data_IF_165187762742
#
_entry.id   IF_165187762742
#
_cell.length_a   1.000
_cell.length_b   1.000
_cell.length_c   1.000
_cell.angle_alpha   90.00
_cell.angle_beta   90.00
_cell.angle_gamma   90.00
#
_symmetry.space_group_name_H-M   'P 1'
#
loop_
_entity.id
_entity.type
_entity.pdbx_description
1 polymer ?
#
# COMPACT_ATOMS: atom_id res chain seq x y z
N UNK A 1 3.91 26.28 -3.50
CA UNK A 1 3.15 25.69 -4.58
C UNK A 1 2.12 25.99 -4.33
N UNK A 2 1.01 24.65 -3.51
CA UNK A 2 0.06 24.41 -3.66
C UNK A 2 -0.45 25.60 -2.62
N UNK A 3 -0.54 26.99 -2.01
CA UNK A 3 -1.17 28.06 -1.47
C UNK A 3 -1.14 29.38 -2.89
N UNK A 4 0.22 28.76 -3.94
CA UNK A 4 -0.48 29.60 -5.15
C UNK A 4 -1.31 29.02 -6.29
N UNK A 5 -1.70 28.17 -5.89
CA UNK A 5 -2.95 27.03 -6.34
C UNK A 5 -4.25 27.58 -5.89
N UNK A 6 -4.00 27.86 -4.54
CA UNK A 6 -5.34 27.87 -4.48
C UNK A 6 -5.85 29.48 -4.82
N UNK A 7 -4.75 30.02 -4.51
CA UNK A 7 -4.95 32.01 -5.20
C UNK A 7 -5.70 31.71 -6.73
N UNK A 8 -5.34 30.72 -7.68
CA UNK A 8 -5.84 30.79 -8.56
C UNK A 8 -7.40 29.90 -8.72
N UNK A 9 -7.75 29.38 -7.24
CA UNK A 9 -9.01 28.30 -7.52
C UNK A 9 -8.80 26.87 -7.47
N UNK A 10 -7.35 26.09 -7.58
CA UNK A 10 -7.14 25.17 -7.59
C UNK A 10 -6.89 24.83 -5.95
N UNK A 11 -7.58 24.45 -4.94
CA UNK A 11 -7.54 23.92 -3.65
C UNK A 11 -7.02 22.06 -3.79
N UNK A 12 -6.03 22.29 -3.94
CA UNK A 12 -5.08 20.05 -3.27
C UNK A 12 -4.63 20.48 -2.29
N UNK A 13 -5.00 19.47 -1.55
CA UNK A 13 -4.04 18.73 -0.48
C UNK A 13 -2.70 18.62 -0.72
N UNK A 14 -2.58 17.25 -2.21
CA UNK A 14 -1.28 16.96 -2.63
C UNK A 14 -1.26 16.73 -4.05
N UNK A 15 -0.14 17.10 -4.80
CA UNK A 15 0.22 16.55 -6.04
C UNK A 15 1.43 16.10 -5.98
N UNK A 16 1.60 14.93 -6.71
CA UNK A 16 2.51 13.92 -7.37
C UNK A 16 2.85 14.04 -8.63
N UNK A 17 3.81 14.14 -9.16
CA UNK A 17 4.32 14.08 -10.40
C UNK A 17 5.24 13.53 -10.94
N UNK A 18 5.37 11.95 -11.87
CA UNK A 18 6.31 10.95 -12.34
C UNK A 18 6.69 11.42 -13.26
N UNK A 19 7.40 11.73 -13.86
CA UNK A 19 8.04 11.61 -15.65
C UNK A 19 8.80 10.17 -15.80
N UNK A 20 8.34 9.73 -16.64
CA UNK A 20 8.80 8.77 -17.23
C UNK A 20 8.46 8.63 -19.01
N UNK A 21 8.68 7.48 -19.58
CA UNK A 21 8.16 7.15 -20.68
C UNK A 21 6.40 7.92 -21.09
N UNK A 22 5.34 7.45 -19.99
CA UNK A 22 4.72 8.29 -19.65
C UNK A 22 4.53 9.23 -18.53
N UNK A 23 3.52 10.20 -18.79
CA UNK A 23 3.98 11.13 -17.90
C UNK A 23 2.63 11.34 -16.74
N UNK A 24 2.52 11.10 -15.53
CA UNK A 24 2.01 10.71 -14.30
C UNK A 24 1.40 11.68 -13.23
N UNK A 25 0.18 11.96 -13.51
CA UNK A 25 0.38 12.85 -12.74
C UNK A 25 -0.89 12.38 -11.28
N UNK A 26 -0.92 12.86 -9.87
CA UNK A 26 -1.57 12.19 -8.83
C UNK A 26 -2.12 13.41 -8.01
N UNK A 27 -3.17 13.60 -7.54
CA UNK A 27 -3.15 14.71 -7.26
C UNK A 27 -4.72 14.18 -5.87
N UNK A 28 -4.29 15.24 -5.11
CA UNK A 28 -5.74 14.73 -3.36
C UNK A 28 -6.36 16.74 -3.83
N UNK A 29 -7.78 16.77 -4.79
CA UNK A 29 -8.16 17.50 -4.34
C UNK A 29 -9.40 18.11 -2.84
N UNK A 30 -9.08 18.79 -2.45
CA UNK A 30 -9.99 18.90 -0.84
C UNK A 30 -11.39 18.99 -0.98
N UNK A 31 -11.63 19.54 -2.29
CA UNK A 31 -13.73 18.92 -2.46
C UNK A 31 -13.93 18.26 -3.61
N UNK A 32 -14.08 17.27 -3.59
CA UNK A 32 -14.82 16.81 -4.91
C UNK A 32 -15.74 15.53 -4.62
N UNK A 33 -17.00 15.51 -4.51
CA UNK A 33 -17.65 14.11 -4.48
C UNK A 33 -17.80 13.61 -5.19
N UNK A 34 -17.50 12.21 -5.14
CA UNK A 34 -16.99 10.95 -6.08
C UNK A 34 -18.87 10.90 -7.27
N UNK A 35 -20.01 11.13 -6.31
CA UNK A 35 -21.06 11.00 -6.96
C UNK A 35 -21.56 11.69 -8.04
N UNK A 36 -20.84 13.16 -8.39
CA UNK A 36 -21.70 13.24 -9.53
C UNK A 36 -20.59 14.37 -10.38
N UNK A 37 -19.64 13.81 -10.75
CA UNK A 37 -18.50 14.74 -11.41
C UNK A 37 -18.91 14.96 -13.21
N UNK A 38 -18.99 16.16 -13.42
CA UNK A 38 -18.80 16.87 -14.67
C UNK A 38 -17.52 16.63 -15.20
N UNK A 39 -17.91 15.55 -16.16
CA UNK A 39 -16.29 14.84 -16.92
C UNK A 39 -15.80 16.00 -17.75
N UNK A 40 -16.39 17.16 -18.47
CA UNK A 40 -15.40 18.34 -18.65
C UNK A 40 -14.97 19.63 -17.92
N UNK A 41 -15.76 19.86 -17.09
CA UNK A 41 -15.33 20.41 -15.47
C UNK A 41 -13.84 19.70 -15.36
N UNK A 42 -14.23 18.30 -15.23
CA UNK A 42 -13.01 17.75 -14.91
C UNK A 42 -11.47 17.89 -15.53
N UNK A 43 -11.44 17.91 -17.06
CA UNK A 43 -10.64 17.91 -17.37
C UNK A 43 -9.89 18.81 -17.96
N UNK A 44 -10.86 19.93 -17.53
CA UNK A 44 -10.47 21.74 -17.55
C UNK A 44 -9.46 21.83 -16.39
N UNK A 45 -10.02 21.62 -15.50
CA UNK A 45 -9.03 21.35 -13.84
C UNK A 45 -8.00 20.49 -14.03
N UNK A 46 -8.39 19.63 -14.65
CA UNK A 46 -7.07 18.98 -14.73
C UNK A 46 -5.60 19.48 -15.49
N UNK A 47 -5.92 20.56 -16.61
CA UNK A 47 -5.52 20.96 -17.80
C UNK A 47 -5.09 22.30 -16.88
N UNK A 48 -5.69 22.88 -16.08
CA UNK A 48 -5.43 24.24 -15.60
C UNK A 48 -3.81 23.95 -14.78
N UNK A 49 -4.35 22.78 -13.64
CA UNK A 49 -3.22 22.21 -12.92
C UNK A 49 -2.13 21.90 -14.01
N UNK A 50 -1.55 21.26 -14.88
CA UNK A 50 -0.67 20.96 -15.76
C UNK A 50 0.22 22.05 -16.53
N UNK A 51 -1.26 23.21 -16.85
CA UNK A 51 -0.48 24.15 -17.29
C UNK A 51 0.87 25.15 -16.02
N UNK A 52 -0.50 25.06 -15.24
CA UNK A 52 0.17 25.92 -14.09
C UNK A 52 1.86 25.51 -13.11
N UNK A 53 1.66 24.14 -13.25
CA UNK A 53 2.96 23.32 -12.53
C UNK A 53 3.63 23.71 -13.98
N UNK A 54 3.57 23.66 -15.17
CA UNK A 54 4.73 24.13 -16.38
C UNK A 54 4.85 22.38 -16.92
N UNK A 55 3.67 20.77 -16.80
CA UNK A 55 4.54 20.01 -17.13
C UNK A 55 4.36 20.17 -18.93
N UNK A 56 5.33 19.91 -19.15
CA UNK A 56 5.68 19.86 -20.94
C UNK A 56 4.52 18.73 -21.40
N UNK A 57 3.61 19.31 -22.24
CA UNK A 57 2.61 18.29 -23.18
C UNK A 57 2.74 18.32 -24.84
N UNK A 58 2.88 17.07 -25.31
CA UNK A 58 2.46 16.90 -26.64
C UNK A 58 1.48 16.35 -27.10
N UNK A 59 0.77 16.01 -26.35
CA UNK A 59 -0.92 15.52 -26.86
C UNK A 59 -1.65 15.58 -25.65
N UNK A 60 -3.06 15.52 -25.97
CA UNK A 60 -3.96 15.17 -24.74
C UNK A 60 -3.33 14.02 -23.91
N UNK A 61 -4.20 13.76 -22.86
CA UNK A 61 -4.53 12.84 -21.69
C UNK A 61 -4.70 11.62 -22.17
N UNK A 62 -3.96 10.61 -22.09
CA UNK A 62 -4.35 9.18 -22.73
C UNK A 62 -5.22 8.75 -21.73
N UNK A 63 -5.28 9.11 -20.09
CA UNK A 63 -6.27 8.35 -19.58
C UNK A 63 -6.18 9.67 -18.15
N UNK A 64 -7.58 10.20 -17.71
CA UNK A 64 -8.27 10.78 -16.93
C UNK A 64 -9.28 9.48 -15.66
N UNK A 65 -8.93 9.47 -13.96
CA UNK A 65 -9.50 8.34 -13.55
C UNK A 65 -9.18 9.16 -12.21
N UNK A 66 -10.65 8.82 -11.11
CA UNK A 66 -10.67 9.25 -10.23
C UNK A 66 -10.79 8.45 -9.14
N UNK A 67 -10.49 7.93 -7.90
CA UNK A 67 -10.52 7.31 -6.88
C UNK A 67 -10.90 7.81 -5.47
N UNK A 68 -11.59 6.96 -4.60
CA UNK A 68 -11.49 7.14 -3.97
C UNK A 68 -11.03 7.21 -2.72
N UNK A 69 -10.31 7.79 -1.57
CA UNK A 69 -9.36 7.61 -0.77
C UNK A 69 -9.88 8.18 0.65
N UNK A 70 -11.10 8.32 0.97
CA UNK A 70 -12.04 8.46 2.12
C UNK A 70 -11.97 7.42 3.22
N UNK A 71 -12.30 5.90 2.57
CA UNK A 71 -11.86 4.72 3.01
C UNK A 71 -11.03 3.72 2.31
N UNK A 72 -10.05 3.42 3.63
CA UNK A 72 -9.48 2.36 3.28
C UNK A 72 -9.37 0.80 3.80
N UNK A 73 -9.35 0.08 2.93
CA UNK A 73 -9.98 -1.24 2.91
C UNK A 73 -8.45 -1.40 3.78
N UNK A 74 -8.53 -2.43 4.87
CA UNK A 74 -7.23 -3.22 5.46
C UNK A 74 -8.57 -4.41 6.46
N UNK A 75 -7.47 -5.68 5.84
CA UNK A 75 -7.95 -7.08 6.48
C UNK A 75 -7.97 -6.75 7.84
N UNK A 76 -9.12 -7.64 8.56
CA UNK A 76 -8.65 -7.84 10.16
C UNK A 76 -7.23 -8.59 10.46
N UNK A 77 -7.07 -9.48 10.12
CA UNK A 77 -6.54 -10.74 9.86
C UNK A 77 -5.30 -10.86 8.60
N UNK A 78 -4.25 -11.07 9.06
CA UNK A 78 -3.68 -11.57 7.82
C UNK A 78 -3.54 -12.82 6.91
N UNK A 79 -4.06 -13.74 7.89
CA UNK A 79 -4.17 -14.96 7.86
C UNK A 79 -5.40 -15.78 8.74
N UNK A 80 -6.10 -16.51 8.47
CA UNK A 80 -6.76 -18.01 8.75
C UNK A 80 -6.10 -19.01 8.89
N UNK A 81 -6.81 -20.24 9.45
CA UNK A 81 -7.15 -21.44 8.83
C UNK A 81 -8.47 -22.16 9.32
N UNK A 82 -8.64 -22.24 8.77
CA UNK A 82 -10.42 -22.77 8.77
C UNK A 82 -10.22 -24.21 8.88
N UNK A 83 -11.64 -25.07 9.44
CA UNK A 83 -10.84 -27.04 9.74
C UNK A 83 -12.06 -27.11 9.27
N UNK A 84 -12.28 -28.01 8.39
CA UNK A 84 -13.39 -29.17 8.00
C UNK A 84 -13.17 -30.71 8.00
N UNK A 85 -14.24 -31.07 8.50
CA UNK A 85 -13.97 -33.40 8.12
C UNK A 85 -12.28 -33.33 8.30
N UNK A 86 -11.33 -32.40 9.64
CA UNK A 86 -10.69 -33.21 10.15
C UNK A 86 -8.73 -32.60 9.22
N UNK A 87 -9.30 -31.90 8.45
CA UNK A 87 -8.69 -31.24 6.98
C UNK A 87 -8.64 -29.92 7.43
N UNK A 88 -7.59 -28.93 7.28
CA UNK A 88 -7.33 -27.65 7.40
C UNK A 88 -7.24 -27.20 5.81
N UNK A 89 -7.62 -25.68 6.23
CA UNK A 89 -7.29 -25.12 4.79
C UNK A 89 -6.84 -23.82 5.34
N UNK A 90 -5.53 -23.15 5.04
CA UNK A 90 -4.65 -22.05 5.49
C UNK A 90 -5.15 -20.87 4.19
N UNK A 91 -5.64 -19.75 4.82
CA UNK A 91 -5.87 -19.14 4.23
C UNK A 91 -4.97 -17.53 4.45
N UNK A 92 -4.30 -16.79 3.46
CA UNK A 92 -3.76 -15.72 3.53
C UNK A 92 -3.78 -14.34 2.79
N UNK A 93 -3.78 -13.60 2.95
CA UNK A 93 -4.10 -11.83 2.48
C UNK A 93 -2.52 -11.22 1.83
N UNK A 94 -2.79 -10.95 0.49
CA UNK A 94 -1.40 -10.39 0.26
C UNK A 94 -1.74 -9.54 -1.16
N UNK A 95 -0.92 -8.13 -0.70
CA UNK A 95 -0.81 -6.79 -1.72
C UNK A 95 -1.91 -6.07 -1.21
N UNK A 96 -2.85 -5.56 -2.17
CA UNK A 96 -4.11 -4.72 -1.69
C UNK A 96 -5.10 -5.32 -1.02
N UNK A 97 -5.54 -6.61 -1.25
CA UNK A 97 -6.59 -7.45 -0.67
C UNK A 97 -6.23 -7.30 0.81
N UNK A 98 -4.87 -7.40 1.26
CA UNK A 98 -4.24 -7.43 2.78
C UNK A 98 -4.60 -6.11 3.42
N UNK A 99 -3.80 -5.39 2.75
CA UNK A 99 -3.52 -3.06 2.88
C UNK A 99 -3.70 -2.30 1.83
N UNK A 100 -4.84 -1.74 1.64
CA UNK A 100 -5.14 -1.08 0.59
C UNK A 100 -4.04 0.25 0.56
N UNK A 101 -3.18 0.66 -0.40
CA UNK A 101 -2.28 1.32 -0.05
C UNK A 101 -2.44 2.98 -0.90
N UNK A 102 -2.13 3.92 0.39
CA UNK A 102 -2.36 5.57 -0.02
C UNK A 102 -1.55 5.66 -1.40
N UNK A 103 -1.61 5.79 -2.13
CA UNK A 103 -0.77 6.19 -3.88
C UNK A 103 -0.22 7.27 -3.19
N UNK A 104 0.07 8.20 -3.22
CA UNK A 104 1.30 9.15 -2.62
C UNK A 104 1.78 8.98 -1.57
N UNK A 105 1.35 8.05 -0.70
CA UNK A 105 2.97 7.74 -0.12
C UNK A 105 3.97 6.63 -0.63
N UNK A 106 3.61 6.26 -1.62
CA UNK A 106 4.77 5.17 -2.42
C UNK A 106 5.28 4.09 -1.92
N UNK A 107 4.81 3.35 -0.79
CA UNK A 107 4.71 2.42 -0.21
C UNK A 107 3.82 1.01 -0.75
N UNK A 108 2.75 1.11 -1.49
CA UNK A 108 2.58 0.16 -1.98
C UNK A 108 3.11 -0.97 -2.44
N UNK A 109 3.61 -0.91 -3.60
CA UNK A 109 4.23 -1.76 -4.25
C UNK A 109 5.34 -2.69 -3.15
N UNK A 110 6.06 -1.61 -2.27
CA UNK A 110 6.55 -2.50 -1.31
C UNK A 110 6.13 -3.34 -0.06
N UNK A 111 4.48 -2.78 0.27
CA UNK A 111 3.86 -3.57 0.64
C UNK A 111 3.02 -4.67 0.44
N UNK A 112 3.71 -4.76 -0.70
CA UNK A 112 2.76 -6.08 -1.58
C UNK A 112 3.67 -7.07 -1.90
N UNK A 113 4.84 -6.77 -2.17
CA UNK A 113 6.13 -7.72 -2.28
C UNK A 113 6.25 -8.41 -0.59
N UNK A 114 6.46 -7.72 0.47
CA UNK A 114 6.69 -7.98 1.55
C UNK A 114 6.20 -8.98 2.36
N UNK A 115 4.20 -8.80 1.82
CA UNK A 115 3.36 -9.63 2.18
C UNK A 115 3.58 -10.42 1.14
N UNK A 116 3.70 -11.08 -0.01
CA UNK A 116 3.76 -11.83 -0.76
C UNK A 116 4.96 -12.96 -0.24
N UNK A 117 6.42 -12.24 0.49
CA UNK A 117 7.14 -12.73 1.27
C UNK A 117 6.82 -13.46 2.40
N UNK A 118 6.31 -12.72 2.93
CA UNK A 118 5.52 -13.47 4.47
C UNK A 118 4.47 -14.52 4.14
N UNK A 119 3.78 -14.36 3.24
CA UNK A 119 2.54 -15.63 2.87
C UNK A 119 3.79 -17.07 2.39
N UNK A 120 4.48 -16.56 1.91
CA UNK A 120 5.76 -17.70 1.54
C UNK A 120 6.22 -18.20 2.75
N UNK A 121 6.46 -17.35 3.61
CA UNK A 121 7.36 -18.26 4.28
C UNK A 121 6.51 -18.96 5.29
N UNK A 122 4.90 -18.18 5.17
CA UNK A 122 4.10 -18.95 6.09
C UNK A 122 3.80 -20.53 5.83
N UNK A 123 3.63 -20.75 3.75
CA UNK A 123 3.48 -21.48 3.72
C UNK A 123 5.01 -22.74 3.63
N UNK A 124 5.38 -22.06 3.87
CA UNK A 124 7.06 -22.81 4.24
C UNK A 124 7.13 -23.37 5.70
N UNK A 125 6.24 -22.79 6.48
CA UNK A 125 6.87 -23.44 7.65
C UNK A 125 4.97 -24.35 8.19
N UNK A 126 4.64 -24.41 7.23
CA UNK A 126 3.13 -25.59 7.86
C UNK A 126 3.60 -26.99 7.73
N UNK A 127 3.25 -27.72 8.81
CA UNK A 127 3.72 -28.91 9.41
C UNK A 127 5.26 -28.62 10.42
N UNK A 128 6.04 -27.98 10.17
CA UNK A 128 7.08 -27.71 11.05
C UNK A 128 7.21 -26.93 12.09
N UNK A 129 5.87 -26.18 12.10
CA UNK A 129 5.64 -24.85 13.27
C UNK A 129 4.19 -25.35 13.43
N UNK A 130 3.71 -25.35 14.95
CA UNK A 130 2.36 -25.12 15.90
C UNK A 130 1.66 -24.09 14.74
N UNK A 131 0.27 -24.34 14.41
CA UNK A 131 -0.05 -23.75 13.61
C UNK A 131 -0.56 -22.27 14.44
N UNK A 132 -0.97 -22.16 15.74
CA UNK A 132 -1.35 -21.05 16.74
C UNK A 132 0.49 -20.05 16.22
N UNK A 133 1.48 -20.52 16.64
CA UNK A 133 2.45 -20.09 16.49
C UNK A 133 2.74 -19.36 14.81
N UNK A 134 2.12 -20.07 14.09
CA UNK A 134 2.54 -19.27 12.35
C UNK A 134 1.47 -18.56 12.58
N UNK A 135 0.72 -18.59 13.16
CA UNK A 135 -0.47 -17.15 12.69
C UNK A 135 -0.02 -15.94 13.35
N UNK A 136 0.51 -16.39 14.48
CA UNK A 136 0.88 -15.24 14.98
C UNK A 136 2.23 -14.19 14.77
N UNK A 137 3.26 -15.42 13.59
CA UNK A 137 4.45 -14.58 13.32
C UNK A 137 3.70 -13.90 12.03
N UNK A 138 2.66 -14.38 11.43
CA UNK A 138 2.31 -13.84 10.37
C UNK A 138 1.57 -12.61 10.66
N UNK A 139 0.89 -12.71 11.75
CA UNK A 139 -0.07 -11.21 12.15
C UNK A 139 1.05 -10.40 12.67
N UNK A 140 2.04 -10.80 13.36
CA UNK A 140 2.98 -10.02 13.72
C UNK A 140 3.95 -9.23 12.52
N UNK A 141 4.42 -9.82 11.11
CA UNK A 141 4.88 -8.92 9.84
C UNK A 141 3.96 -8.21 9.53
N UNK A 142 2.72 -8.28 10.05
CA UNK A 142 1.17 -7.72 8.96
C UNK A 142 1.43 -6.60 9.66
N UNK A 143 1.57 -6.59 11.31
CA UNK A 143 1.65 -5.21 12.05
C UNK A 143 2.89 -4.33 11.76
N UNK A 144 3.87 -5.03 11.44
CA UNK A 144 5.23 -4.03 10.91
C UNK A 144 4.55 -3.59 9.81
N UNK A 145 4.20 -4.19 8.97
CA UNK A 145 3.85 -3.27 7.58
C UNK A 145 3.00 -2.56 7.78
N UNK A 146 1.94 -2.79 8.37
CA UNK A 146 1.44 -1.43 8.71
C UNK A 146 1.96 -0.33 9.18
N UNK A 147 3.02 -0.45 9.59
CA UNK A 147 3.72 0.74 10.23
C UNK A 147 4.42 1.64 9.37
N UNK A 148 4.89 0.39 8.44
CA UNK A 148 6.16 0.96 7.22
C UNK A 148 5.18 2.49 6.55
N UNK A 149 6.17 3.15 6.38
CA UNK A 149 5.77 4.43 5.66
C UNK A 149 7.17 4.82 5.03
N UNK A 150 7.05 5.81 3.97
CA UNK A 150 8.14 6.40 3.55
C UNK A 150 9.31 6.91 4.29
N UNK A 151 9.02 7.72 5.69
CA UNK A 151 9.76 7.82 6.71
C UNK A 151 10.17 7.08 7.60
N UNK A 152 9.14 6.00 7.65
CA UNK A 152 9.07 5.23 9.31
C UNK A 152 9.60 3.58 8.48
N UNK A 153 11.10 3.29 8.41
CA UNK A 153 11.93 2.14 7.92
C UNK A 153 12.80 1.74 9.03
N UNK A 154 12.41 2.16 10.29
CA UNK A 154 13.71 1.50 11.37
C UNK A 154 13.84 0.34 11.24
N UNK A 155 12.32 -0.49 11.66
CA UNK A 155 11.77 -1.48 12.00
C UNK A 155 12.43 -3.13 10.47
N UNK A 156 13.56 -2.13 9.26
CA UNK A 156 13.24 -2.70 8.47
C UNK A 156 15.13 -2.99 8.24
N UNK A 157 15.55 -3.99 7.94
CA UNK A 157 16.86 -4.40 7.40
C UNK A 157 17.40 -3.42 6.27
N UNK A 158 18.70 -2.72 6.70
CA UNK A 158 19.23 -1.87 5.39
C UNK A 158 19.51 -2.33 4.35
N UNK A 159 20.00 -3.53 4.25
CA UNK A 159 20.69 -4.75 3.48
C UNK A 159 20.04 -5.17 2.59
N UNK A 160 19.10 -4.37 1.68
CA UNK A 160 17.84 -5.07 0.83
C UNK A 160 18.54 -6.45 -0.03
N UNK A 161 19.72 -6.61 -0.67
CA UNK A 161 20.38 -7.50 -1.24
C UNK A 161 20.47 -9.08 -0.33
N UNK A 162 20.32 -8.97 0.56
CA UNK A 162 20.43 -10.09 1.65
C UNK A 162 18.64 -10.25 2.08
N UNK A 163 17.63 -9.72 1.46
CA UNK A 163 16.42 -10.40 1.90
C UNK A 163 16.45 -11.38 1.22
N UNK A 164 15.27 -12.22 1.93
CA UNK A 164 14.83 -13.61 1.70
C UNK A 164 13.03 -14.12 1.66
N UNK A 165 12.72 -14.65 1.80
CA UNK A 165 11.58 -15.27 2.07
C UNK A 165 11.32 -15.23 3.85
N UNK A 166 12.71 -15.57 4.68
CA UNK A 166 12.53 -15.78 6.11
C UNK A 166 12.50 -13.98 6.56
N UNK A 167 11.56 -14.06 7.17
CA UNK A 167 11.13 -12.50 7.92
C UNK A 167 12.28 -11.97 8.51
N UNK A 168 13.15 -12.57 8.99
CA UNK A 168 14.39 -12.20 9.76
C UNK A 168 15.26 -11.58 8.90
N UNK A 169 15.43 -12.21 7.72
CA UNK A 169 16.65 -11.47 7.04
C UNK A 169 16.01 -9.99 6.29
N UNK A 170 14.62 -9.62 6.28
CA UNK A 170 13.80 -8.27 6.02
C UNK A 170 13.67 -7.57 7.30
N UNK A 171 13.31 -8.28 8.50
CA UNK A 171 12.79 -7.10 9.56
C UNK A 171 13.70 -7.47 10.91
N UNK A 172 13.75 -6.12 11.41
CA UNK A 172 15.25 -5.87 12.75
C UNK A 172 14.35 -6.52 13.85
N UNK A 173 13.24 -6.44 13.97
CA UNK A 173 12.23 -7.27 15.54
C UNK A 173 12.81 -8.60 15.72
N UNK A 174 12.17 -8.73 16.62
CA UNK A 174 13.11 -9.89 17.30
C UNK A 174 11.40 -10.72 17.15
N UNK A 175 11.23 -12.08 16.74
CA UNK A 175 9.37 -12.82 16.29
C UNK A 175 9.43 -13.24 17.78
N UNK A 176 7.95 -12.78 18.57
CA UNK A 176 7.31 -13.54 19.73
C UNK A 176 8.00 -14.95 20.08
N UNK A 177 8.84 -15.45 20.47
CA UNK A 177 8.83 -16.81 21.05
C UNK A 177 8.11 -17.71 22.12
N UNK A 178 7.45 -18.40 21.51
CA UNK A 178 6.63 -19.30 22.44
C UNK A 178 5.08 -18.47 23.10
N UNK A 179 3.92 -18.47 22.16
CA UNK A 179 2.68 -18.37 22.75
C UNK A 179 2.39 -19.94 23.22
N UNK A 180 3.20 -20.33 23.88
CA UNK A 180 2.76 -21.57 25.14
C UNK A 180 3.08 -21.75 26.56
N UNK A 181 2.37 -20.46 26.77
CA UNK A 181 2.63 -20.30 28.68
C UNK A 181 1.02 -20.38 28.75
N UNK A 182 0.19 -21.31 29.00
CA UNK A 182 -1.32 -21.87 29.12
C UNK A 182 -1.29 -23.33 28.87
#
# INVERSE_FOLDING_TARGET
MLNKMRQVGLDLENIVYFRGEMHYLVMTPKQLGADNINQDAFHLFVNEIVNFVGIPRKTDFARLSIFDFSSLARADKAASILTSHGKKLYVGFIGDSLLEPVWHEGVGTCRGFLSALDAVWMVAQIGKMADVQLLADREFTYRIMQRLSGHHRDEMHKNVRKYTVDPKSRYTIDFPCGILGV
#
